data_IF_318620985152
#
_entry.id   IF_318620985152
#
_cell.length_a   1.000
_cell.length_b   1.000
_cell.length_c   1.000
_cell.angle_alpha   90.00
_cell.angle_beta   90.00
_cell.angle_gamma   90.00
#
_symmetry.space_group_name_H-M   'P 1'
#
loop_
_entity.id
_entity.type
_entity.pdbx_description
1 polymer ?
#
# COMPACT_ATOMS: atom_id res chain seq x y z
N UNK A 1 2.53 -15.78 6.76
CA UNK A 1 2.92 -16.56 8.29
C UNK A 1 4.27 -15.89 8.43
N UNK A 2 5.27 -16.74 8.34
CA UNK A 2 6.41 -16.47 8.91
C UNK A 2 6.64 -14.87 8.91
N UNK A 3 7.40 -14.40 7.42
CA UNK A 3 7.18 -12.58 7.49
C UNK A 3 7.29 -11.87 8.63
N UNK A 4 5.93 -11.94 8.74
CA UNK A 4 4.85 -11.14 9.68
C UNK A 4 5.64 -11.65 11.15
N UNK A 5 5.54 -13.13 11.63
CA UNK A 5 6.31 -13.12 13.14
C UNK A 5 7.56 -12.50 12.79
N UNK A 6 8.29 -13.25 12.10
CA UNK A 6 9.77 -12.46 12.01
C UNK A 6 9.88 -10.92 12.64
N UNK A 7 8.85 -10.17 11.19
CA UNK A 7 8.96 -8.82 12.10
C UNK A 7 8.29 -7.98 13.52
N UNK A 8 7.60 -8.74 13.75
CA UNK A 8 7.21 -8.65 15.04
C UNK A 8 8.07 -9.38 16.11
N UNK A 9 8.77 -10.53 15.93
CA UNK A 9 9.92 -10.96 17.10
C UNK A 9 11.23 -10.07 16.88
N UNK A 10 11.57 -9.63 15.14
CA UNK A 10 13.15 -8.97 15.52
C UNK A 10 12.77 -7.61 16.20
N UNK A 11 11.79 -6.58 15.22
CA UNK A 11 11.48 -5.16 15.54
C UNK A 11 10.74 -4.83 16.87
N UNK A 12 10.49 -6.19 18.08
CA UNK A 12 9.55 -6.08 18.66
C UNK A 12 8.35 -5.13 18.75
N UNK A 13 7.42 -5.17 17.49
CA UNK A 13 6.38 -4.38 17.50
C UNK A 13 4.66 -5.36 17.27
N UNK A 14 3.94 -4.43 17.62
CA UNK A 14 2.74 -5.80 17.17
C UNK A 14 2.50 -4.95 15.37
N UNK A 15 1.66 -6.41 15.25
CA UNK A 15 1.85 -6.43 13.65
C UNK A 15 0.06 -6.72 13.82
N UNK A 16 -0.65 -5.62 12.64
CA UNK A 16 -1.98 -6.16 12.39
C UNK A 16 -2.14 -6.20 11.04
N UNK A 17 -2.49 -7.18 10.30
CA UNK A 17 -2.23 -7.41 8.81
C UNK A 17 -3.79 -7.74 8.43
N UNK A 18 -4.33 -6.79 7.43
CA UNK A 18 -5.49 -6.59 7.12
C UNK A 18 -6.11 -7.58 5.89
N UNK A 19 -7.43 -8.58 6.22
CA UNK A 19 -7.32 -9.27 4.95
C UNK A 19 -8.39 -8.53 3.64
N UNK A 20 -8.11 -8.65 2.40
CA UNK A 20 -8.73 -8.09 1.78
C UNK A 20 -9.78 -8.98 1.46
N UNK A 21 -11.18 -8.08 1.14
CA UNK A 21 -12.65 -8.76 0.24
C UNK A 21 -12.01 -9.63 -0.79
N UNK A 22 -12.69 -11.17 -0.22
CA UNK A 22 -12.30 -11.66 -1.80
C UNK A 22 -11.20 -13.04 -1.43
N UNK A 23 -10.40 -12.48 0.12
CA UNK A 23 -9.36 -13.66 0.38
C UNK A 23 -9.83 -13.90 1.85
N UNK A 24 -9.15 -15.23 2.23
CA UNK A 24 -9.08 -15.79 2.90
C UNK A 24 -10.75 -16.16 3.97
N UNK A 25 -10.90 -15.41 5.02
CA UNK A 25 -12.27 -15.69 5.60
C UNK A 25 -13.17 -14.10 5.17
N UNK A 26 -12.77 -13.39 4.53
CA UNK A 26 -13.32 -11.99 4.17
C UNK A 26 -14.24 -12.61 2.83
N UNK A 27 -15.17 -13.11 2.68
CA UNK A 27 -16.08 -13.16 1.71
C UNK A 27 -16.28 -11.94 1.05
N UNK A 28 -16.34 -12.07 -0.51
CA UNK A 28 -17.39 -11.29 -1.23
C UNK A 28 -16.33 -11.07 -2.57
N UNK A 29 -16.85 -9.58 -3.39
CA UNK A 29 -15.80 -9.59 -4.48
C UNK A 29 -14.56 -8.72 -4.03
N UNK A 30 -13.25 -8.76 -4.94
CA UNK A 30 -12.41 -7.94 -4.77
C UNK A 30 -12.21 -6.37 -5.04
N UNK A 31 -13.06 -5.78 -4.34
CA UNK A 31 -13.00 -4.21 -5.06
C UNK A 31 -12.03 -3.18 -4.56
N UNK A 32 -11.49 -2.47 -4.74
CA UNK A 32 -10.98 -1.15 -4.61
C UNK A 32 -11.16 -0.43 -3.58
N UNK A 33 -12.35 -0.04 -3.74
CA UNK A 33 -12.86 1.17 -2.91
C UNK A 33 -13.66 0.38 -1.63
N UNK A 34 -13.74 -0.73 -1.41
CA UNK A 34 -13.68 -1.50 0.22
C UNK A 34 -12.28 -1.87 0.35
N UNK A 35 -11.37 -2.12 -0.34
CA UNK A 35 -10.06 -2.09 -0.22
C UNK A 35 -9.76 -0.91 0.74
N UNK A 36 -9.92 0.33 -0.21
CA UNK A 36 -9.60 1.61 0.99
C UNK A 36 -10.65 1.83 2.11
N UNK A 37 -12.16 1.80 1.99
CA UNK A 37 -12.29 1.90 2.97
C UNK A 37 -12.12 1.23 4.19
N UNK A 38 -11.50 -0.01 4.26
CA UNK A 38 -11.53 -1.17 5.16
C UNK A 38 -9.55 -0.86 6.01
N UNK A 39 -9.31 0.06 4.82
CA UNK A 39 -7.73 0.59 5.67
C UNK A 39 -8.19 1.38 6.15
N UNK A 40 -9.37 2.23 6.09
CA UNK A 40 -9.51 3.75 7.06
C UNK A 40 -10.20 3.21 8.35
N UNK A 41 -10.82 2.49 8.14
CA UNK A 41 -11.90 1.80 9.40
C UNK A 41 -10.82 0.93 10.67
N UNK A 42 -9.81 0.51 9.79
CA UNK A 42 -8.64 -0.34 11.04
C UNK A 42 -7.63 0.60 11.37
N UNK A 43 -7.80 1.75 10.64
CA UNK A 43 -6.54 2.62 11.17
C UNK A 43 -7.19 3.38 12.26
N UNK A 44 -8.52 4.30 11.67
CA UNK A 44 -9.41 4.44 12.85
C UNK A 44 -10.16 3.89 14.14
N UNK A 45 -10.01 2.50 13.95
CA UNK A 45 -10.11 1.13 14.86
C UNK A 45 -9.00 1.88 15.83
N UNK A 46 -7.78 1.84 15.40
CA UNK A 46 -6.47 1.73 16.47
C UNK A 46 -6.05 3.21 16.77
N UNK A 47 -6.92 4.06 16.18
CA UNK A 47 -6.59 5.63 16.67
C UNK A 47 -7.55 5.76 17.95
N UNK A 48 -9.15 5.15 17.48
CA UNK A 48 -9.97 6.02 18.38
C UNK A 48 -10.32 5.36 19.12
N UNK A 49 -10.51 3.64 18.95
CA UNK A 49 -11.07 2.84 20.06
C UNK A 49 -9.45 2.23 21.04
N UNK A 50 -8.16 1.83 20.08
CA UNK A 50 -7.38 1.67 21.36
C UNK A 50 -6.51 2.38 21.48
N UNK A 51 -6.92 3.99 20.82
CA UNK A 51 -6.45 5.21 21.68
C UNK A 51 -4.32 5.34 21.12
N UNK A 52 -4.02 4.51 20.04
CA UNK A 52 -2.56 4.71 19.91
C UNK A 52 -2.22 5.61 18.97
N UNK A 53 -1.14 6.51 19.52
CA UNK A 53 -0.70 7.65 18.74
C UNK A 53 -0.70 7.53 17.18
N UNK A 54 -1.24 8.55 16.55
CA UNK A 54 -0.61 8.20 15.15
C UNK A 54 0.69 7.88 14.74
N UNK A 55 1.14 9.04 15.51
CA UNK A 55 3.20 9.04 15.14
C UNK A 55 3.52 7.34 15.94
N UNK A 56 2.91 6.81 16.68
CA UNK A 56 3.44 5.04 16.88
C UNK A 56 3.21 4.31 15.50
N UNK A 57 2.42 4.67 14.80
CA UNK A 57 1.84 3.73 13.36
C UNK A 57 2.56 3.31 12.31
N UNK A 58 3.39 2.59 12.32
CA UNK A 58 3.78 2.59 10.67
C UNK A 58 3.00 1.55 9.58
N UNK A 59 3.05 2.20 8.44
CA UNK A 59 2.06 1.60 7.30
C UNK A 59 2.55 1.14 6.63
N UNK A 60 2.88 -0.47 6.45
CA UNK A 60 3.23 -0.89 5.55
C UNK A 60 2.48 -1.84 4.02
N UNK A 61 2.99 -1.51 2.83
CA UNK A 61 2.50 -1.89 1.83
C UNK A 61 3.55 -2.61 1.19
N UNK A 62 3.28 -3.66 0.41
CA UNK A 62 3.57 -4.15 -0.50
C UNK A 62 3.03 -4.89 -1.76
N UNK A 63 3.62 -4.86 -2.89
CA UNK A 63 2.77 -4.81 -4.10
C UNK A 63 1.33 -3.90 -3.82
N UNK A 64 -0.19 -5.08 -4.45
CA UNK A 64 -1.21 -4.30 -4.11
C UNK A 64 -1.11 -3.78 -3.01
N UNK A 65 -0.95 -4.03 -1.84
CA UNK A 65 -0.46 -3.50 -0.71
C UNK A 65 -0.33 -1.99 -0.68
N UNK A 66 0.17 -1.72 -1.52
CA UNK A 66 0.69 -0.14 -1.62
C UNK A 66 -0.24 0.85 -1.27
N UNK A 67 -1.22 0.40 -2.00
CA UNK A 67 -2.64 0.99 -2.55
C UNK A 67 -3.30 1.53 -1.03
N UNK A 68 -3.52 0.66 -0.62
CA UNK A 68 -4.48 1.23 0.38
C UNK A 68 -3.56 2.07 2.02
N UNK A 69 -2.30 1.47 1.48
CA UNK A 69 -0.79 2.37 2.56
C UNK A 69 -0.66 3.56 2.33
N UNK A 70 -0.28 3.50 0.77
CA UNK A 70 -0.52 5.05 0.17
C UNK A 70 -1.48 5.81 0.42
N UNK A 71 -2.83 5.65 0.51
CA UNK A 71 -4.06 6.31 0.49
C UNK A 71 -3.90 6.39 2.13
N UNK A 72 -3.90 5.78 3.21
CA UNK A 72 -3.92 5.96 4.24
C UNK A 72 -2.75 6.87 4.91
N UNK A 73 -1.74 7.14 4.20
CA UNK A 73 -0.40 8.02 4.64
C UNK A 73 -0.75 9.19 3.45
N UNK A 74 -1.34 9.45 3.12
CA UNK A 74 -2.14 10.68 2.21
C UNK A 74 -3.18 11.48 3.15
N UNK A 75 -3.84 10.35 3.86
CA UNK A 75 -5.43 11.15 4.60
C UNK A 75 -4.65 11.41 6.22
N UNK A 76 -3.93 10.72 6.67
CA UNK A 76 -3.36 10.22 7.87
C UNK A 76 -1.74 11.17 8.16
N UNK A 77 -1.21 11.47 9.27
CA UNK A 77 -0.28 11.23 10.24
C UNK A 77 0.42 10.21 10.70
N UNK A 78 1.11 8.87 10.29
CA UNK A 78 1.61 7.90 10.99
C UNK A 78 3.29 8.39 11.00
N UNK A 79 3.33 7.16 11.60
CA UNK A 79 4.97 7.30 12.07
C UNK A 79 5.77 7.60 10.86
N UNK A 80 5.32 6.59 9.55
CA UNK A 80 6.23 6.42 7.84
C UNK A 80 5.17 5.66 7.55
N UNK A 81 5.62 5.45 6.29
CA UNK A 81 5.28 4.97 5.05
C UNK A 81 6.48 3.86 4.47
N UNK A 82 5.70 2.61 4.78
CA UNK A 82 6.95 1.41 4.03
C UNK A 82 6.14 0.81 2.65
N UNK A 83 6.82 1.13 2.14
CA UNK A 83 6.78 0.43 0.35
C UNK A 83 7.45 -0.48 -0.19
N UNK A 84 7.19 -1.54 0.00
CA UNK A 84 8.02 -2.68 -1.03
C UNK A 84 7.57 -3.14 -2.29
N UNK A 85 7.81 -3.29 -3.41
CA UNK A 85 7.76 -3.09 -4.49
C UNK A 85 6.67 -2.98 -5.10
N UNK A 86 6.51 -1.28 -4.68
CA UNK A 86 4.93 -0.57 -5.47
C UNK A 86 4.86 -0.48 -6.27
N UNK A 87 3.76 -0.19 -6.88
CA UNK A 87 3.63 0.35 -8.44
C UNK A 87 2.35 1.51 -8.64
N UNK A 88 2.85 2.18 -9.76
CA UNK A 88 1.75 3.91 -9.52
C UNK A 88 0.41 3.47 -10.02
N UNK A 89 -0.01 2.55 -10.91
CA UNK A 89 -0.96 1.98 -10.59
C UNK A 89 -1.20 0.93 -11.58
N UNK A 90 -2.82 0.65 -11.58
CA UNK A 90 -2.63 -1.31 -12.01
C UNK A 90 -2.70 -0.60 -13.37
N UNK A 91 -3.11 0.26 -13.82
CA UNK A 91 -3.24 0.43 -15.63
C UNK A 91 -1.42 0.15 -15.88
N UNK A 92 -0.62 1.62 -15.39
CA UNK A 92 0.36 1.64 -16.05
C UNK A 92 1.07 0.19 -15.48
N UNK A 93 1.11 -0.87 -15.06
CA UNK A 93 1.47 -2.17 -14.60
C UNK A 93 1.04 -2.81 -16.04
N UNK A 94 -0.17 -2.59 -16.30
CA UNK A 94 -0.68 -3.78 -17.92
C UNK A 94 -0.17 -2.59 -19.11
N UNK A 95 -0.03 -1.51 -18.59
CA UNK A 95 0.73 -0.64 -20.01
C UNK A 95 2.25 -1.69 -20.48
N UNK A 96 3.04 -1.15 -19.41
CA UNK A 96 4.43 -1.87 -19.22
C UNK A 96 4.33 -3.18 -20.40
N UNK A 97 3.17 -4.42 -19.24
CA UNK A 97 3.48 -5.50 -19.45
C UNK A 97 2.77 -6.05 -21.21
N UNK A 98 1.87 -5.77 -20.94
CA UNK A 98 0.79 -6.26 -22.18
C UNK A 98 0.74 -5.23 -23.30
N UNK A 99 1.27 -3.43 -23.41
CA UNK A 99 1.19 -2.79 -24.05
C UNK A 99 -0.04 -2.06 -24.31
N UNK A 100 0.00 -0.75 -24.89
CA UNK A 100 -1.15 0.58 -24.84
C UNK A 100 -2.70 -0.02 -25.04
N UNK A 101 -2.75 -1.05 -25.49
CA UNK A 101 -3.88 -0.93 -25.91
C UNK A 101 -4.61 -1.41 -24.88
N UNK A 102 -4.54 -2.80 -24.48
CA UNK A 102 -5.25 -2.87 -23.25
C UNK A 102 -5.22 -2.57 -21.87
N UNK A 103 -4.63 -1.11 -21.80
CA UNK A 103 -4.58 -0.57 -20.80
C UNK A 103 -5.78 0.41 -20.73
N UNK A 104 -6.62 0.44 -21.39
CA UNK A 104 -8.06 0.97 -21.96
C UNK A 104 -9.13 0.02 -21.37
N UNK A 105 -9.01 -1.13 -21.23
CA UNK A 105 -10.28 -1.94 -21.14
C UNK A 105 -10.13 -2.46 -19.15
N UNK A 106 -8.82 -1.71 -18.92
CA UNK A 106 -9.13 -1.89 -17.42
C UNK A 106 -9.33 -0.83 -16.39
N UNK A 107 -10.18 -1.00 -15.62
CA UNK A 107 -10.52 -0.19 -14.73
C UNK A 107 -9.06 0.23 -13.43
N UNK A 108 -9.05 1.38 -13.86
CA UNK A 108 -7.36 1.72 -13.23
C UNK A 108 -7.60 1.91 -11.85
N UNK A 109 -7.18 1.36 -10.80
CA UNK A 109 -7.16 1.06 -9.10
C UNK A 109 -5.95 1.10 -8.84
N UNK A 110 -5.99 1.63 -7.81
CA UNK A 110 -5.03 1.94 -6.91
C UNK A 110 -4.06 2.79 -6.97
N UNK A 111 -3.95 3.88 -7.61
CA UNK A 111 -3.53 5.21 -8.40
C UNK A 111 -2.99 5.92 -7.17
N UNK A 112 -1.84 4.66 -6.90
CA UNK A 112 -0.91 5.97 -5.99
C UNK A 112 -0.13 6.97 -6.33
N UNK A 113 -0.09 7.44 -7.59
CA UNK A 113 0.60 8.25 -7.92
C UNK A 113 -0.14 9.42 -7.69
N UNK A 114 -1.32 9.30 -7.70
CA UNK A 114 -2.55 10.53 -7.13
C UNK A 114 -2.62 11.03 -5.77
N UNK A 115 -2.14 10.06 -5.34
CA UNK A 115 -2.37 10.36 -3.44
C UNK A 115 -0.66 10.16 -3.06
N UNK A 116 0.51 10.04 -3.53
CA UNK A 116 1.60 9.94 -3.23
C UNK A 116 2.14 11.19 -2.94
N UNK A 117 1.58 12.71 -3.45
CA UNK A 117 1.98 13.92 -3.37
C UNK A 117 1.59 14.40 -2.25
N UNK A 118 0.61 13.78 -1.56
CA UNK A 118 -0.28 14.43 -0.16
C UNK A 118 0.56 13.67 0.66
N UNK A 119 1.55 12.29 1.32
CA UNK A 119 2.29 11.94 2.01
C UNK A 119 2.99 12.85 2.18
N UNK A 120 2.91 13.12 3.77
CA UNK A 120 3.72 13.98 4.10
C UNK A 120 4.59 12.96 5.76
N UNK A 121 4.40 12.35 5.37
CA UNK A 121 5.40 11.06 6.63
C UNK A 121 6.73 10.55 6.05
N UNK A 122 7.55 10.09 6.82
CA UNK A 122 8.89 9.88 6.16
C UNK A 122 8.32 8.29 5.38
N UNK A 123 8.74 8.13 4.27
CA UNK A 123 8.66 7.19 3.49
C UNK A 123 9.71 6.54 2.78
N UNK A 124 9.72 5.30 3.21
CA UNK A 124 11.07 4.39 2.39
C UNK A 124 10.46 3.11 1.55
N UNK A 125 11.68 2.82 0.77
CA UNK A 125 11.16 2.42 -0.57
C UNK A 125 12.11 1.11 -0.38
N UNK A 126 11.61 -0.10 -0.76
CA UNK A 126 12.42 -1.46 -1.09
C UNK A 126 11.47 -2.23 -2.38
N UNK A 127 12.82 -2.26 -3.55
CA UNK A 127 12.84 -2.72 -4.77
C UNK A 127 13.45 -3.14 -5.05
N UNK A 128 13.50 -5.04 -5.58
CA UNK A 128 14.23 -5.39 -6.44
C UNK A 128 14.78 -4.94 -7.68
N UNK A 129 15.80 -4.96 -8.14
CA UNK A 129 16.12 -4.12 -9.30
C UNK A 129 15.87 -5.41 -11.00
N UNK A 130 15.85 -5.97 -10.05
CA UNK A 130 15.12 -7.66 -11.09
C UNK A 130 13.79 -7.51 -10.86
N UNK A 131 13.41 -7.12 -10.66
CA UNK A 131 11.88 -7.66 -10.29
C UNK A 131 11.32 -7.78 -12.23
N UNK A 132 10.36 -8.63 -12.40
CA UNK A 132 10.07 -8.89 -13.48
C UNK A 132 8.47 -8.68 -13.75
N UNK A 133 7.89 -8.74 -12.58
CA UNK A 133 6.26 -8.23 -12.27
C UNK A 133 6.30 -7.31 -12.19
N UNK A 134 6.88 -6.30 -11.79
CA UNK A 134 6.85 -4.47 -11.84
C UNK A 134 7.78 -3.92 -11.81
N UNK A 135 8.67 -3.22 -12.36
CA UNK A 135 9.71 -2.51 -12.81
C UNK A 135 10.10 -1.57 -11.45
N UNK A 136 11.26 -1.83 -10.94
CA UNK A 136 11.79 -0.40 -10.14
C UNK A 136 11.72 1.02 -10.36
N UNK A 137 11.40 1.19 -11.64
CA UNK A 137 11.18 2.85 -11.83
C UNK A 137 9.55 2.67 -11.21
N UNK A 138 8.65 2.49 -11.12
CA UNK A 138 7.84 2.75 -10.28
C UNK A 138 7.72 3.13 -8.82
N UNK A 139 8.82 2.64 -8.15
CA UNK A 139 9.40 2.76 -7.11
C UNK A 139 10.26 4.78 -7.17
N UNK A 140 10.73 4.52 -8.23
CA UNK A 140 11.69 5.65 -8.35
C UNK A 140 10.69 6.91 -8.64
N UNK A 141 9.78 6.45 -8.99
CA UNK A 141 8.98 7.97 -9.94
C UNK A 141 8.13 8.02 -8.89
N UNK A 142 7.49 7.07 -7.73
CA UNK A 142 6.83 7.25 -6.96
C UNK A 142 7.53 8.01 -5.59
N UNK A 143 9.04 7.59 -5.49
CA UNK A 143 10.00 8.42 -4.37
C UNK A 143 9.50 9.59 -5.17
N UNK A 144 9.68 9.90 -6.42
CA UNK A 144 10.18 11.82 -6.79
C UNK A 144 9.08 12.49 -6.09
N UNK A 145 7.80 11.82 -5.95
CA UNK A 145 6.65 12.49 -5.85
C UNK A 145 6.48 12.72 -4.19
N UNK A 146 7.20 12.39 -3.08
CA UNK A 146 7.38 12.35 -1.68
C UNK A 146 8.20 13.51 -1.48
N UNK A 147 8.00 14.66 -0.40
CA UNK A 147 8.66 15.28 0.13
C UNK A 147 9.65 15.04 1.37
#
# INVERSE_FOLDING_TARGET
MELLAFVKDMLKVHVLAMEYPGYGVYEGDSDADQIALDAQNVYDYLTIVQKLPHDSIILFGRSIGSGPASLLASLRSPCALLLMSPFMSIRDIVREKAGNMLQYIINDRFRNIDVMQSVRCPTFFVHGQRDQLISYEHSQRLQALVQ
#
